data_IF_401164069406
#
_entry.id   IF_401164069406
#
_cell.length_a   1.000
_cell.length_b   1.000
_cell.length_c   1.000
_cell.angle_alpha   90.00
_cell.angle_beta   90.00
_cell.angle_gamma   90.00
#
_symmetry.space_group_name_H-M   'P 1'
#
loop_
_entity.id
_entity.type
_entity.pdbx_description
1 polymer ?
#
# COMPACT_ATOMS: atom_id res chain seq x y z
N UNK A 1 -5.76 2.09 17.52
CA UNK A 1 -4.67 1.47 16.34
C UNK A 1 -4.48 3.06 15.63
N UNK A 2 -3.56 3.04 15.30
CA UNK A 2 -3.24 4.50 14.27
C UNK A 2 -4.00 4.18 12.99
N UNK A 3 -4.98 5.19 12.03
CA UNK A 3 -5.06 5.36 10.97
C UNK A 3 -4.08 5.57 9.84
N UNK A 4 -3.80 4.89 8.91
CA UNK A 4 -2.70 5.18 8.00
C UNK A 4 -3.77 6.36 6.82
N UNK A 5 -3.05 7.30 6.90
CA UNK A 5 -3.37 7.92 5.50
C UNK A 5 -2.83 9.49 6.10
N UNK A 6 -3.12 10.80 5.04
CA UNK A 6 -2.46 11.68 4.90
C UNK A 6 -3.01 12.92 6.47
N UNK A 7 -4.04 11.84 6.57
CA UNK A 7 -4.72 13.19 7.87
C UNK A 7 -4.09 12.95 9.10
N UNK A 8 -3.56 14.20 9.43
CA UNK A 8 -2.92 14.50 10.45
C UNK A 8 -3.60 13.70 12.17
N UNK A 9 -2.74 13.11 12.82
CA UNK A 9 -3.00 12.79 13.74
C UNK A 9 -2.17 14.12 14.91
N UNK A 10 -3.28 14.96 15.79
CA UNK A 10 -2.77 15.73 17.05
C UNK A 10 -2.92 15.51 18.20
N UNK A 11 -1.77 15.62 19.34
CA UNK A 11 -2.52 15.29 20.53
C UNK A 11 -1.52 16.81 21.36
N UNK A 12 -1.32 16.58 22.75
CA UNK A 12 -0.94 17.55 23.61
C UNK A 12 -0.82 16.86 24.84
N UNK A 13 0.54 16.57 25.52
CA UNK A 13 1.20 16.35 26.15
C UNK A 13 1.50 17.40 27.06
N UNK A 14 0.63 17.56 28.68
CA UNK A 14 1.05 18.37 30.09
C UNK A 14 2.03 17.54 30.88
N UNK A 15 2.96 17.94 30.90
CA UNK A 15 3.77 17.82 32.32
C UNK A 15 3.68 18.90 33.62
N UNK A 16 4.37 18.49 34.37
CA UNK A 16 4.41 19.39 35.47
C UNK A 16 4.18 20.79 35.52
N UNK A 17 5.53 20.83 34.61
CA UNK A 17 6.00 22.67 34.28
C UNK A 17 6.40 22.76 32.29
N UNK A 18 5.69 22.01 32.18
CA UNK A 18 5.67 22.01 30.31
C UNK A 18 4.59 21.53 29.71
N UNK A 19 4.50 21.94 28.50
CA UNK A 19 3.59 21.44 27.32
C UNK A 19 4.11 21.10 26.22
N UNK A 20 3.68 20.00 25.44
CA UNK A 20 4.33 19.65 24.37
C UNK A 20 3.19 19.36 23.14
N UNK A 21 2.89 20.06 21.90
CA UNK A 21 1.88 20.21 21.55
C UNK A 21 2.60 19.42 20.14
N UNK A 22 2.16 17.86 19.60
CA UNK A 22 2.96 17.39 18.60
C UNK A 22 1.52 16.84 17.60
N UNK A 23 2.58 16.89 16.15
CA UNK A 23 1.56 15.80 15.46
C UNK A 23 2.40 14.57 14.47
N UNK A 24 1.64 13.96 14.06
CA UNK A 24 2.00 13.31 13.80
C UNK A 24 1.32 12.19 12.60
N UNK A 25 1.51 11.84 11.43
CA UNK A 25 0.69 10.47 10.52
C UNK A 25 1.84 9.54 10.03
N UNK A 26 0.76 8.65 9.56
CA UNK A 26 1.84 7.52 8.50
C UNK A 26 1.22 6.99 7.67
N UNK A 27 2.03 7.43 6.52
CA UNK A 27 1.47 6.67 5.28
C UNK A 27 2.93 5.56 5.07
N UNK A 28 2.63 4.78 3.71
CA UNK A 28 2.95 3.20 3.32
C UNK A 28 4.19 4.04 2.74
N UNK A 29 5.45 2.85 3.19
CA UNK A 29 6.16 3.04 1.77
C UNK A 29 5.81 2.96 0.42
N UNK A 30 6.39 3.47 -0.51
CA UNK A 30 6.40 2.90 -2.41
C UNK A 30 5.92 1.61 -2.36
N UNK A 31 4.86 1.36 -2.62
CA UNK A 31 4.57 -0.09 -3.32
C UNK A 31 3.91 -1.00 -1.89
N UNK A 32 3.75 -0.13 -1.21
CA UNK A 32 2.80 -0.97 0.37
C UNK A 32 1.69 -0.20 0.43
N UNK A 33 0.75 -1.18 0.67
CA UNK A 33 -0.92 -0.74 0.41
C UNK A 33 -1.33 -1.61 2.14
N UNK A 34 -2.55 -0.82 2.44
CA UNK A 34 -3.75 -1.96 3.40
C UNK A 34 -3.36 -1.30 4.62
N UNK A 35 -3.80 -1.50 6.03
CA UNK A 35 -4.02 -0.97 7.05
C UNK A 35 -2.55 -1.68 7.57
N UNK A 36 -1.76 -1.96 7.65
CA UNK A 36 -0.41 -1.89 8.31
C UNK A 36 0.64 -2.04 7.26
N UNK A 37 0.35 -1.25 6.14
CA UNK A 37 1.41 -1.25 5.33
C UNK A 37 2.46 -2.56 4.71
N UNK A 38 1.45 -3.24 4.88
CA UNK A 38 1.85 -5.15 4.43
C UNK A 38 1.84 -5.58 3.26
N UNK A 39 0.84 -4.76 2.46
CA UNK A 39 0.84 -5.50 1.38
C UNK A 39 1.68 -5.24 0.18
N UNK A 40 2.25 -5.71 -0.27
CA UNK A 40 3.38 -5.31 -1.29
C UNK A 40 2.74 -5.70 -2.59
N UNK A 41 2.82 -4.27 -3.22
CA UNK A 41 2.32 -4.77 -4.83
C UNK A 41 2.83 -3.27 -5.88
N UNK A 42 4.49 -4.10 -6.45
CA UNK A 42 5.12 -3.08 -7.56
C UNK A 42 4.97 -3.71 -8.93
N UNK A 43 4.56 -2.62 -9.97
CA UNK A 43 4.09 -3.41 -11.23
C UNK A 43 5.28 -4.25 -11.82
N UNK A 44 5.11 -4.61 -12.92
CA UNK A 44 6.29 -5.91 -12.95
C UNK A 44 5.53 -6.45 -14.49
N UNK A 45 6.39 -6.77 -15.25
CA UNK A 45 6.40 -6.84 -16.71
C UNK A 45 7.73 -7.68 -17.27
N UNK A 46 8.25 -8.82 -16.88
CA UNK A 46 8.83 -9.58 -16.88
C UNK A 46 8.62 -11.12 -16.44
N UNK A 47 9.54 -12.65 -16.56
CA UNK A 47 9.23 -13.60 -16.44
C UNK A 47 8.27 -14.14 -15.11
N UNK A 48 8.53 -13.41 -14.12
CA UNK A 48 7.85 -13.35 -13.44
C UNK A 48 6.57 -12.67 -13.03
N UNK A 49 6.09 -12.41 -13.99
CA UNK A 49 4.31 -12.01 -13.93
C UNK A 49 3.97 -10.42 -14.57
N UNK A 50 3.04 -10.34 -15.31
CA UNK A 50 2.68 -8.95 -16.05
C UNK A 50 1.37 -8.71 -15.42
N UNK A 51 1.86 -7.46 -14.32
CA UNK A 51 0.71 -7.25 -13.67
C UNK A 51 0.59 -5.43 -13.78
N UNK A 52 -0.07 -4.65 -13.41
CA UNK A 52 -0.28 -2.85 -13.00
C UNK A 52 -0.71 -3.38 -11.27
N UNK A 53 -0.66 -2.33 -10.30
CA UNK A 53 -1.19 -2.18 -9.17
C UNK A 53 -2.47 -1.35 -8.74
N UNK A 54 -3.33 -1.85 -8.56
CA UNK A 54 -4.22 -1.05 -8.12
C UNK A 54 -4.33 0.15 -6.94
N UNK A 55 -5.10 1.06 -6.68
CA UNK A 55 -4.89 1.87 -5.89
C UNK A 55 -5.44 0.86 -4.00
N UNK A 56 -5.92 -0.09 -3.78
CA UNK A 56 -5.52 -1.00 -2.91
C UNK A 56 -4.25 -1.69 -2.68
N UNK A 57 -3.53 -1.73 -3.91
CA UNK A 57 -2.13 -2.69 -3.90
C UNK A 57 -2.46 -3.99 -4.43
N UNK A 58 -3.54 -4.23 -5.20
CA UNK A 58 -4.42 -5.20 -5.75
C UNK A 58 -3.61 -5.71 -7.05
N UNK A 59 -3.26 -6.90 -7.37
CA UNK A 59 -2.45 -7.03 -8.98
C UNK A 59 -3.44 -7.19 -9.60
N UNK A 60 -3.09 -6.05 -11.10
CA UNK A 60 -4.63 -6.36 -12.10
C UNK A 60 -3.32 -6.88 -13.10
N UNK A 61 -3.92 -8.12 -13.49
CA UNK A 61 -3.35 -8.56 -14.51
C UNK A 61 -3.43 -7.70 -16.17
N UNK A 62 -1.90 -7.70 -17.02
CA UNK A 62 -2.30 -7.17 -18.39
C UNK A 62 -3.23 -7.92 -19.47
N UNK A 63 -3.53 -7.56 -20.60
CA UNK A 63 -3.95 -8.41 -21.39
C UNK A 63 -3.35 -9.84 -21.78
N UNK A 64 -4.61 -10.76 -21.90
CA UNK A 64 -3.61 -11.86 -22.49
C UNK A 64 -3.15 -12.78 -20.98
N UNK A 65 -3.29 -12.34 -19.66
CA UNK A 65 -2.13 -12.68 -18.56
C UNK A 65 -2.99 -13.15 -17.28
N UNK A 66 -2.78 -14.05 -16.47
CA UNK A 66 -4.15 -14.43 -15.82
C UNK A 66 -3.35 -15.63 -14.17
N UNK A 67 -3.59 -15.86 -13.50
CA UNK A 67 -3.03 -16.34 -12.20
C UNK A 67 -2.89 -15.22 -11.52
N UNK A 68 -2.36 -15.97 -10.14
CA UNK A 68 -1.96 -15.15 -8.74
C UNK A 68 -0.99 -13.95 -8.84
N UNK A 69 0.05 -14.48 -9.73
CA UNK A 69 1.17 -13.71 -9.98
C UNK A 69 0.87 -12.77 -11.57
N UNK A 70 0.21 -13.07 -12.27
CA UNK A 70 -0.40 -13.15 -13.95
C UNK A 70 0.82 -13.34 -14.48
N UNK A 71 1.10 -14.54 -14.49
CA UNK A 71 2.52 -15.46 -15.43
C UNK A 71 1.77 -16.43 -15.85
N UNK A 72 0.54 -16.97 -16.11
CA UNK A 72 0.35 -17.64 -17.10
C UNK A 72 -0.78 -16.78 -17.88
N UNK A 73 -0.59 -17.40 -19.30
CA UNK A 73 -0.89 -17.23 -20.36
C UNK A 73 -3.20 -17.34 -20.56
N UNK A 74 -3.38 -16.26 -20.45
CA UNK A 74 -4.89 -16.83 -21.01
C UNK A 74 -5.40 -16.83 -22.33
N UNK A 75 -5.81 -18.54 -22.61
CA UNK A 75 -5.82 -18.42 -23.84
C UNK A 75 -7.23 -18.96 -23.89
N UNK A 76 -7.50 -17.72 -24.61
CA UNK A 76 -9.34 -17.65 -25.21
C UNK A 76 -9.57 -18.58 -26.48
N UNK A 77 -9.89 -20.26 -25.95
CA UNK A 77 -10.43 -20.85 -26.26
C UNK A 77 -11.75 -20.52 -27.28
#
# INVERSE_FOLDING_TARGET
RLAIGEDWSQDVHFGDQSELRYSYHVFCDEFYFGDACSDYCRPRDDTLGHYTCDENGNRECLEGWQGDYCSDREYHL
#
